data_IF_325575082408
#
_entry.id   IF_325575082408
#
_cell.length_a   1.000
_cell.length_b   1.000
_cell.length_c   1.000
_cell.angle_alpha   90.00
_cell.angle_beta   90.00
_cell.angle_gamma   90.00
#
_symmetry.space_group_name_H-M   'P 1'
#
loop_
_entity.id
_entity.type
_entity.pdbx_description
1 polymer ?
#
# COMPACT_ATOMS: atom_id res chain seq x y z
N UNK A 1 19.63 -7.38 -13.44
CA UNK A 1 18.01 -6.78 -13.57
C UNK A 1 17.74 -6.92 -14.64
N UNK A 2 16.43 -7.53 -15.28
CA UNK A 2 16.27 -8.12 -16.42
C UNK A 2 15.61 -6.79 -16.67
N UNK A 3 15.14 -5.49 -16.61
CA UNK A 3 13.47 -4.25 -16.14
C UNK A 3 12.71 -4.89 -15.92
N UNK A 4 12.44 -5.73 -15.09
CA UNK A 4 11.38 -6.52 -14.52
C UNK A 4 11.39 -5.50 -13.31
N UNK A 5 9.89 -4.73 -13.03
CA UNK A 5 9.61 -4.10 -12.09
C UNK A 5 8.40 -5.06 -11.03
N UNK A 6 9.06 -5.39 -10.09
CA UNK A 6 8.20 -6.17 -8.72
C UNK A 6 7.11 -5.41 -8.22
N UNK A 7 5.41 -6.18 -8.71
CA UNK A 7 4.37 -5.68 -7.37
C UNK A 7 4.19 -6.44 -6.35
N UNK A 8 4.61 -5.95 -5.32
CA UNK A 8 4.25 -7.06 -3.61
C UNK A 8 2.79 -6.85 -3.68
N UNK A 9 1.86 -7.58 -3.75
CA UNK A 9 0.64 -7.58 -3.50
C UNK A 9 0.24 -7.89 -2.23
N UNK A 10 -0.77 -7.07 -1.57
CA UNK A 10 -1.58 -6.71 0.11
C UNK A 10 -0.44 -6.67 0.97
N UNK A 11 0.69 -6.36 0.76
CA UNK A 11 1.57 -6.50 2.08
C UNK A 11 1.21 -6.48 3.70
N UNK A 12 -0.01 -5.41 3.60
CA UNK A 12 -0.09 -5.04 5.03
C UNK A 12 -0.98 -6.67 5.35
N UNK A 13 -1.22 -7.70 4.84
CA UNK A 13 -1.80 -8.98 5.48
C UNK A 13 -0.24 -9.77 5.80
N UNK A 14 0.49 -9.41 5.01
CA UNK A 14 1.44 -10.56 6.03
C UNK A 14 1.95 -10.43 6.82
N UNK A 15 2.34 -11.40 7.72
CA UNK A 15 2.72 -11.37 9.42
C UNK A 15 4.23 -11.68 9.37
N UNK A 16 4.45 -11.91 8.41
CA UNK A 16 6.32 -12.32 8.37
C UNK A 16 7.40 -11.59 7.92
N UNK A 17 6.59 -10.13 7.34
CA UNK A 17 7.15 -9.25 6.69
C UNK A 17 7.00 -7.92 7.28
N UNK A 18 8.22 -7.68 8.06
CA UNK A 18 8.17 -5.92 8.78
C UNK A 18 8.80 -4.91 8.03
N UNK A 19 8.57 -3.92 8.53
CA UNK A 19 8.49 -2.21 7.50
C UNK A 19 9.67 -2.49 7.29
N UNK A 20 10.83 -2.84 7.91
CA UNK A 20 12.21 -2.27 7.43
C UNK A 20 12.24 -3.06 6.03
N UNK A 21 11.85 -4.80 5.71
CA UNK A 21 11.99 -5.48 4.57
C UNK A 21 11.11 -4.66 3.44
N UNK A 22 9.75 -4.22 3.64
CA UNK A 22 9.29 -3.61 2.83
C UNK A 22 9.80 -2.24 2.10
N UNK A 23 10.14 -1.54 3.06
CA UNK A 23 11.49 -0.58 2.62
C UNK A 23 12.70 -0.84 1.82
N UNK A 24 13.24 -1.77 2.00
CA UNK A 24 14.30 -2.50 1.51
C UNK A 24 13.95 -2.74 -0.18
N UNK A 25 12.56 -3.48 0.15
CA UNK A 25 12.02 -3.98 -1.33
C UNK A 25 11.38 -2.85 -2.22
N UNK A 26 10.55 -1.46 -1.38
CA UNK A 26 10.69 -0.07 -2.06
C UNK A 26 12.13 0.53 -3.21
N UNK A 27 13.27 -0.27 -2.26
CA UNK A 27 14.48 0.68 -2.27
C UNK A 27 15.02 -0.01 -3.69
N UNK A 28 14.93 -1.42 -3.44
CA UNK A 28 15.07 -2.33 -4.86
C UNK A 28 14.40 -2.16 -6.25
N UNK A 29 13.41 -0.96 -6.04
CA UNK A 29 12.45 -0.31 -7.27
C UNK A 29 11.29 -1.75 -6.91
N UNK A 30 10.95 -2.01 -6.03
CA UNK A 30 9.75 -2.64 -6.11
C UNK A 30 8.39 -1.65 -5.84
N UNK A 31 7.16 -2.01 -6.28
CA UNK A 31 6.16 -1.12 -6.25
C UNK A 31 5.18 -2.10 -4.62
N UNK A 32 4.76 -1.72 -4.13
CA UNK A 32 3.43 -1.97 -3.10
C UNK A 32 2.03 -2.13 -3.58
N UNK A 33 0.97 -3.12 -3.71
CA UNK A 33 -0.14 -2.56 -4.02
C UNK A 33 -0.96 -3.25 -2.72
N UNK A 34 -1.79 -2.16 -1.92
CA UNK A 34 -2.81 -2.46 -1.29
C UNK A 34 -3.76 -3.15 -1.37
N UNK A 35 -4.53 -3.96 -0.20
CA UNK A 35 -5.76 -4.37 -1.04
C UNK A 35 -6.79 -3.02 -0.18
N UNK A 36 -7.93 -1.97 -0.71
CA UNK A 36 -8.74 -1.38 -0.17
C UNK A 36 -9.52 -1.74 0.72
N UNK A 37 -10.17 -3.26 0.61
CA UNK A 37 -11.28 -3.17 1.55
C UNK A 37 -10.50 -4.18 2.49
N UNK A 38 -9.29 -3.93 3.20
CA UNK A 38 -8.14 -3.96 4.50
C UNK A 38 -9.25 -3.23 4.85
N UNK A 39 -9.08 -1.96 4.40
CA UNK A 39 -9.86 -0.79 5.45
C UNK A 39 -11.34 -1.13 6.80
N UNK A 40 -11.22 -2.07 5.61
CA UNK A 40 -13.11 -2.22 6.69
C UNK A 40 -12.69 -3.12 7.10
N UNK A 41 -11.50 -3.73 7.44
CA UNK A 41 -11.09 -4.79 8.67
C UNK A 41 -11.62 -6.07 8.41
N UNK A 42 -11.92 -6.32 7.01
CA UNK A 42 -11.92 -7.59 6.22
C UNK A 42 -11.32 -8.52 6.80
N UNK A 43 -9.87 -8.28 6.59
CA UNK A 43 -9.07 -9.32 6.77
C UNK A 43 -8.38 -9.19 8.58
N UNK A 44 -9.14 -8.89 9.09
CA UNK A 44 -8.41 -8.15 10.51
C UNK A 44 -7.89 -7.14 10.66
N UNK A 45 -8.07 -6.58 12.27
CA UNK A 45 -7.49 -5.55 12.53
C UNK A 45 -6.16 -5.29 12.22
N UNK A 46 -5.37 -6.14 12.63
CA UNK A 46 -3.68 -5.68 12.56
C UNK A 46 -3.73 -5.28 10.72
N UNK A 47 -3.96 -6.05 9.67
CA UNK A 47 -4.15 -5.47 7.99
C UNK A 47 -4.55 -4.80 8.19
N UNK A 48 -6.06 -4.09 8.72
CA UNK A 48 -6.61 -2.44 8.10
C UNK A 48 -5.14 -1.55 9.31
N UNK A 49 -5.08 -1.50 10.11
CA UNK A 49 -4.00 -0.62 10.70
C UNK A 49 -2.86 -0.35 10.32
N UNK A 50 -2.24 -1.87 9.58
CA UNK A 50 -0.97 -1.93 8.89
C UNK A 50 -1.08 -1.19 7.19
N UNK A 51 -2.43 -1.22 6.60
CA UNK A 51 -2.49 -0.85 5.84
C UNK A 51 -2.64 0.92 5.62
N UNK A 52 -3.30 1.44 6.51
CA UNK A 52 -3.57 2.71 7.26
C UNK A 52 -2.10 3.75 7.30
N UNK A 53 -1.33 3.01 7.97
CA UNK A 53 0.67 3.61 8.11
C UNK A 53 1.03 3.37 7.07
N UNK A 54 0.81 2.08 6.23
CA UNK A 54 1.63 2.18 4.53
C UNK A 54 0.98 3.20 3.51
N UNK A 55 -0.10 3.40 3.63
CA UNK A 55 -1.08 4.82 2.91
C UNK A 55 -0.20 5.99 3.77
N UNK A 56 -0.13 6.07 5.03
CA UNK A 56 0.27 7.63 5.44
C UNK A 56 1.56 7.47 5.32
N UNK A 57 2.54 6.40 5.06
CA UNK A 57 3.93 6.58 4.84
C UNK A 57 4.09 6.97 3.69
N UNK A 58 3.27 6.50 2.44
CA UNK A 58 3.05 6.91 0.75
C UNK A 58 3.89 5.94 0.16
N UNK A 59 3.93 4.03 0.96
CA UNK A 59 4.36 3.37 0.46
C UNK A 59 3.65 2.43 -0.53
N UNK A 60 2.34 2.38 -0.50
CA UNK A 60 1.53 2.31 -1.46
C UNK A 60 1.57 3.02 -2.42
N UNK A 61 1.67 2.26 -4.03
CA UNK A 61 1.61 3.16 -5.40
C UNK A 61 0.06 2.73 -5.61
N UNK A 62 -0.15 1.69 -5.63
CA UNK A 62 -2.01 1.44 -6.20
C UNK A 62 -2.37 0.60 -5.11
N UNK A 63 -4.38 0.78 -5.10
CA UNK A 63 -5.00 -0.07 -4.19
C UNK A 63 -5.47 -0.54 -5.29
N UNK A 64 -6.18 -1.84 -4.75
CA UNK A 64 -6.46 -2.68 -5.63
C UNK A 64 -7.82 -3.68 -5.08
N UNK A 65 -9.08 -4.07 -5.54
CA UNK A 65 -10.06 -4.40 -4.70
C UNK A 65 -10.16 -5.94 -4.48
N UNK A 66 -9.05 -6.95 -4.87
CA UNK A 66 -8.78 -7.88 -4.58
C UNK A 66 -10.13 -8.90 -4.58
N UNK A 67 -11.01 -8.27 -5.47
CA UNK A 67 -12.55 -9.06 -5.33
C UNK A 67 -12.80 -10.33 -5.86
N UNK A 68 -13.36 -11.25 -5.13
CA UNK A 68 -13.37 -12.26 -5.99
C UNK A 68 -14.59 -12.89 -6.09
N UNK A 69 -15.99 -12.30 -4.99
CA UNK A 69 -17.04 -12.20 -5.19
C UNK A 69 -17.96 -11.09 -5.07
N UNK A 70 -17.77 -10.00 -4.15
CA UNK A 70 -18.90 -9.28 -3.41
C UNK A 70 -17.95 -7.57 -3.78
N UNK A 71 -18.63 -6.49 -3.99
CA UNK A 71 -17.69 -5.24 -3.84
C UNK A 71 -18.70 -4.46 -3.02
N UNK A 72 -19.70 -4.95 -2.53
CA UNK A 72 -20.52 -3.99 -1.38
C UNK A 72 -20.70 -3.26 -0.64
N UNK A 73 -19.18 -3.00 -0.16
CA UNK A 73 -18.60 -2.27 0.83
C UNK A 73 -17.30 -1.18 -0.09
N UNK A 74 -17.50 -1.33 -1.14
CA UNK A 74 -16.38 -0.46 -1.33
C UNK A 74 -16.64 1.37 -1.39
N UNK A 75 -17.54 1.49 -1.68
CA UNK A 75 -18.16 2.82 -1.04
C UNK A 75 -17.73 3.40 0.33
N UNK A 76 -17.40 2.75 1.45
CA UNK A 76 -17.80 2.67 2.56
C UNK A 76 -15.67 2.50 2.77
N UNK A 77 -14.98 1.65 1.98
CA UNK A 77 -13.74 2.00 2.25
C UNK A 77 -13.02 3.03 1.14
N UNK A 78 -14.36 3.75 0.69
CA UNK A 78 -13.72 5.09 -0.36
C UNK A 78 -13.47 6.08 0.71
N UNK A 79 -14.64 6.56 1.54
CA UNK A 79 -15.19 7.49 2.59
C UNK A 79 -14.11 7.31 3.18
N UNK A 80 -13.39 6.03 4.31
CA UNK A 80 -12.45 5.56 5.17
C UNK A 80 -11.26 6.44 4.25
N UNK A 81 -10.70 5.92 3.32
CA UNK A 81 -9.76 6.38 2.10
C UNK A 81 -9.54 7.82 2.09
N UNK A 82 -10.89 8.61 1.79
CA UNK A 82 -11.06 9.80 1.70
C UNK A 82 -10.66 10.73 2.89
N UNK A 83 -10.60 9.83 4.40
CA UNK A 83 -10.02 10.36 5.81
C UNK A 83 -8.61 10.54 6.11
N UNK A 84 -7.82 9.56 4.84
CA UNK A 84 -6.85 9.33 5.14
C UNK A 84 -5.69 9.82 4.16
N UNK A 85 -6.25 10.27 2.77
CA UNK A 85 -5.45 11.00 2.02
C UNK A 85 -5.95 12.25 0.93
N UNK A 86 -5.18 13.37 0.97
CA UNK A 86 -6.25 14.31 -0.56
C UNK A 86 -6.40 13.50 -1.76
N UNK A 87 -7.23 14.52 -2.36
CA UNK A 87 -8.09 14.10 -3.69
C UNK A 87 -6.75 13.49 -4.67
N UNK A 88 -5.39 14.49 -5.01
CA UNK A 88 -4.94 13.92 -5.49
C UNK A 88 -4.08 12.77 -4.93
N UNK A 89 -3.37 11.88 -4.18
CA UNK A 89 -3.13 11.10 -3.64
C UNK A 89 -4.16 9.84 -3.77
N UNK A 90 -5.57 10.29 -3.58
CA UNK A 90 -6.53 9.41 -4.04
C UNK A 90 -6.46 9.10 -5.31
N UNK A 91 -6.37 10.09 -6.51
CA UNK A 91 -6.21 9.80 -7.75
C UNK A 91 -5.51 8.69 -8.26
N UNK A 92 -4.09 9.15 -7.69
CA UNK A 92 -2.95 8.83 -7.90
C UNK A 92 -2.81 7.25 -7.20
N UNK A 93 -3.66 6.70 -6.36
CA UNK A 93 -3.88 5.31 -5.73
C UNK A 93 -4.29 4.20 -6.82
N UNK A 94 -5.75 5.06 -7.06
CA UNK A 94 -6.88 4.45 -7.35
C UNK A 94 -7.25 4.47 -8.96
N UNK A 95 -6.30 4.91 -9.64
CA UNK A 95 -6.02 4.92 -11.00
C UNK A 95 -4.65 5.50 -11.76
N UNK A 96 -4.53 6.43 -11.32
CA UNK A 96 -3.19 7.29 -12.77
C UNK A 96 -1.92 6.04 -12.10
N UNK A 97 -1.38 5.78 -11.02
CA UNK A 97 -0.34 4.77 -11.05
C UNK A 97 -0.96 3.40 -11.86
N UNK A 98 -1.64 2.83 -11.58
CA UNK A 98 -2.02 2.03 -12.10
C UNK A 98 -2.41 2.07 -13.74
N UNK A 99 -2.76 3.04 -14.64
CA UNK A 99 -3.04 3.45 -16.18
C UNK A 99 -1.13 3.59 -16.70
N UNK A 100 -0.39 4.51 -15.85
CA UNK A 100 0.97 4.26 -15.90
C UNK A 100 1.81 2.93 -16.29
N UNK A 101 1.53 2.14 -15.18
CA UNK A 101 1.75 0.38 -15.05
C UNK A 101 1.47 0.06 -16.15
N UNK A 102 0.04 0.08 -16.72
CA UNK A 102 -0.49 -0.63 -17.97
C UNK A 102 0.41 -0.11 -19.42
N UNK A 103 0.87 0.76 -19.34
CA UNK A 103 1.45 1.91 -20.42
C UNK A 103 2.63 1.81 -20.27
N UNK A 104 3.73 0.95 -19.43
CA UNK A 104 4.58 0.85 -19.16
C UNK A 104 5.64 2.14 -19.00
N UNK A 105 5.03 3.34 -17.85
CA UNK A 105 5.48 4.34 -17.54
C UNK A 105 6.12 4.30 -16.36
N UNK A 106 7.11 5.13 -16.06
CA UNK A 106 7.76 5.21 -14.69
C UNK A 106 6.55 5.59 -14.05
N UNK A 107 6.88 4.96 -12.43
CA UNK A 107 5.82 5.86 -11.34
C UNK A 107 7.09 6.61 -10.79
N UNK A 108 6.74 7.69 -10.47
CA UNK A 108 7.66 8.27 -9.88
C UNK A 108 7.31 8.70 -8.32
N UNK A 109 7.45 7.02 -7.55
CA UNK A 109 6.83 6.97 -6.45
C UNK A 109 7.90 7.29 -5.26
N UNK A 110 8.63 6.90 -5.19
CA UNK A 110 9.73 6.42 -4.28
C UNK A 110 10.85 7.39 -3.94
N UNK A 111 10.58 8.56 -3.42
CA UNK A 111 11.53 8.80 -2.46
C UNK A 111 12.44 8.01 -1.41
N UNK A 112 13.86 7.96 -1.47
CA UNK A 112 14.81 6.88 -0.83
C UNK A 112 14.20 7.42 0.34
N UNK A 113 13.15 6.23 1.41
CA UNK A 113 13.13 6.09 2.33
C UNK A 113 14.07 5.97 3.67
N UNK A 114 14.40 7.35 4.05
CA UNK A 114 15.26 7.24 5.38
C UNK A 114 14.71 6.30 6.43
N UNK A 115 15.41 5.47 6.42
CA UNK A 115 14.64 4.11 7.61
C UNK A 115 15.30 4.64 8.91
N UNK A 116 16.28 5.97 9.07
CA UNK A 116 16.32 6.14 10.59
C UNK A 116 15.53 7.21 11.53
N UNK A 117 14.38 7.60 9.95
CA UNK A 117 13.49 8.20 11.16
C UNK A 117 12.23 7.17 11.39
N UNK A 118 11.88 5.90 10.54
CA UNK A 118 10.58 5.28 11.11
C UNK A 118 10.91 4.32 12.41
N UNK A 119 12.08 3.89 13.00
CA UNK A 119 12.46 3.12 13.70
C UNK A 119 12.12 4.02 15.17
N UNK A 120 11.80 5.25 15.16
CA UNK A 120 11.91 6.03 16.67
C UNK A 120 10.50 5.94 17.25
N UNK A 121 9.57 5.48 16.57
CA UNK A 121 8.00 5.89 17.19
C UNK A 121 6.62 5.03 16.80
N UNK A 122 6.75 4.27 15.24
CA UNK A 122 6.28 3.27 15.41
C UNK A 122 6.23 2.03 15.06
N UNK A 123 6.18 1.04 15.95
CA UNK A 123 6.04 -0.64 16.00
C UNK A 123 5.44 -0.78 14.88
N UNK A 124 5.22 -1.27 13.89
CA UNK A 124 3.98 -2.52 13.59
C UNK A 124 3.78 -3.10 14.13
N UNK A 125 2.62 -3.51 14.59
CA UNK A 125 1.87 -4.69 15.09
C UNK A 125 1.49 -5.63 14.84
N UNK A 126 3.00 -6.04 14.18
CA UNK A 126 2.35 -7.40 13.59
C UNK A 126 2.19 -8.69 14.73
N UNK A 127 0.32 -8.93 15.16
CA UNK A 127 -0.15 -9.62 15.94
C UNK A 127 0.42 -11.12 15.33
N UNK A 128 1.40 -11.55 15.57
CA UNK A 128 2.00 -13.30 15.77
C UNK A 128 0.81 -13.83 16.28
#
# INVERSE_FOLDING_TARGET
NKGIVPIIAHPERYHYIDLNTLVEYINLGCLLQGNITSLLGKYGKSAKENLELLIKKQMICILGTDTHHDCADLEKAYEILDKLVNKKLKEELLSKNFDKIINNEDIEAYKILDTSTFFKKERIKWNI
#
